data_IF_552983959952
#
_entry.id   IF_552983959952
#
_cell.length_a   1.000
_cell.length_b   1.000
_cell.length_c   1.000
_cell.angle_alpha   90.00
_cell.angle_beta   90.00
_cell.angle_gamma   90.00
#
_symmetry.space_group_name_H-M   'P 1'
#
loop_
_entity.id
_entity.type
_entity.pdbx_description
1 polymer ?
#
# COMPACT_ATOMS: atom_id res chain seq x y z
N UNK A 1 8.39 19.06 25.21
CA UNK A 1 7.91 18.07 23.96
C UNK A 1 8.95 16.63 24.07
N UNK A 2 9.85 16.68 23.86
CA UNK A 2 10.97 15.41 23.05
C UNK A 2 11.32 14.53 24.64
N UNK A 3 10.97 15.25 25.38
CA UNK A 3 10.61 14.68 26.89
C UNK A 3 9.65 12.83 26.89
N UNK A 4 9.04 13.84 26.79
CA UNK A 4 7.48 13.43 27.35
C UNK A 4 7.30 12.17 25.80
N UNK A 5 7.85 12.23 24.58
CA UNK A 5 7.79 11.37 23.34
C UNK A 5 9.23 10.56 23.83
N UNK A 6 9.99 10.59 24.27
CA UNK A 6 11.04 9.71 24.64
C UNK A 6 10.47 8.56 25.95
N UNK A 7 9.88 9.42 26.83
CA UNK A 7 9.29 8.77 27.73
C UNK A 7 7.59 7.36 27.53
N UNK A 8 7.12 7.90 26.16
CA UNK A 8 6.39 7.38 25.51
C UNK A 8 6.78 6.37 24.43
N UNK A 9 8.04 6.75 23.89
CA UNK A 9 8.63 5.18 23.02
C UNK A 9 9.33 4.45 24.49
N UNK A 10 9.85 4.74 25.46
CA UNK A 10 10.46 3.46 26.54
C UNK A 10 9.66 3.16 26.67
N UNK A 11 8.58 3.39 27.17
CA UNK A 11 6.91 2.33 27.64
C UNK A 11 6.98 2.08 26.39
N UNK A 12 7.05 1.77 25.19
CA UNK A 12 6.42 1.18 23.90
C UNK A 12 4.87 1.62 23.68
N UNK A 13 4.52 2.91 23.97
CA UNK A 13 3.33 3.82 23.89
C UNK A 13 3.57 4.06 22.53
N UNK A 14 4.50 4.65 21.78
CA UNK A 14 4.89 4.77 20.78
C UNK A 14 6.25 4.17 19.80
N UNK A 15 5.38 3.82 18.28
CA UNK A 15 6.07 2.54 17.95
C UNK A 15 5.93 2.77 16.67
N UNK A 16 7.00 3.48 15.84
CA UNK A 16 6.26 3.42 14.59
C UNK A 16 6.47 2.25 13.56
N UNK A 17 7.38 1.19 13.79
CA UNK A 17 7.01 0.29 13.33
C UNK A 17 6.08 -0.94 13.33
N UNK A 18 5.81 -0.81 14.79
CA UNK A 18 4.15 -1.48 14.84
C UNK A 18 3.06 -0.85 13.86
N UNK A 19 3.04 0.43 14.15
CA UNK A 19 2.29 1.55 13.18
C UNK A 19 2.38 1.21 11.80
N UNK A 20 3.25 1.20 11.19
CA UNK A 20 3.60 0.72 9.90
C UNK A 20 3.10 -0.89 9.47
N UNK A 21 3.36 -1.28 10.02
CA UNK A 21 3.17 -2.89 9.89
C UNK A 21 1.36 -2.99 9.43
N UNK A 22 1.32 -2.77 11.21
CA UNK A 22 -0.11 -2.28 11.29
C UNK A 22 -1.43 -1.72 9.46
N UNK A 23 -0.70 -1.14 9.56
CA UNK A 23 -1.09 0.36 8.57
C UNK A 23 -0.78 -0.56 7.11
N UNK A 24 0.24 -1.39 7.09
CA UNK A 24 0.09 -2.15 6.06
C UNK A 24 -0.78 -3.50 5.71
N UNK A 25 -1.03 -4.02 6.85
CA UNK A 25 -2.36 -4.88 6.96
C UNK A 25 -3.65 -4.81 6.43
N UNK A 26 -4.13 -3.50 7.44
CA UNK A 26 -5.07 -3.09 7.37
C UNK A 26 -5.31 -1.94 5.51
N UNK A 27 -4.21 -1.48 5.04
CA UNK A 27 -4.32 -0.95 3.77
C UNK A 27 -4.13 -2.33 2.85
N UNK A 28 -3.79 -4.10 2.58
CA UNK A 28 -4.02 -4.45 2.40
C UNK A 28 -5.17 -5.48 2.24
N UNK A 29 -5.66 -5.40 3.25
CA UNK A 29 -7.00 -5.78 3.44
C UNK A 29 -8.27 -5.19 2.96
N UNK A 30 -8.32 -4.03 3.49
CA UNK A 30 -9.50 -2.87 3.20
C UNK A 30 -9.23 -2.16 1.85
N UNK A 31 -8.30 -2.25 0.83
CA UNK A 31 -7.69 -1.45 -0.29
C UNK A 31 -7.49 -2.24 -1.48
N UNK A 32 -7.66 -1.12 -2.43
CA UNK A 32 -6.57 -1.70 -3.96
C UNK A 32 -5.48 -1.02 -4.05
N UNK A 33 -4.98 -0.66 -2.78
CA UNK A 33 -3.29 0.31 -2.88
C UNK A 33 -2.44 -0.93 -2.75
N UNK A 34 -1.33 -0.04 -4.24
CA UNK A 34 -0.01 -1.12 -4.34
C UNK A 34 0.92 -0.85 -3.32
N UNK A 35 2.22 -1.03 -3.33
CA UNK A 35 3.11 -1.06 -2.71
C UNK A 35 3.30 0.34 -2.53
N UNK A 36 3.81 1.00 -3.36
CA UNK A 36 4.44 2.49 -3.88
C UNK A 36 3.36 3.55 -3.11
N UNK A 37 2.63 3.20 -3.54
CA UNK A 37 1.44 4.24 -2.58
C UNK A 37 1.17 4.04 -0.98
N UNK A 38 1.07 3.30 -0.63
CA UNK A 38 1.32 2.49 0.83
C UNK A 38 2.59 3.43 1.26
N UNK A 39 3.81 3.31 1.09
CA UNK A 39 5.03 3.62 1.18
C UNK A 39 4.75 5.54 1.79
N UNK A 40 4.74 5.81 0.44
CA UNK A 40 4.13 7.32 -0.09
C UNK A 40 3.05 7.74 1.41
N UNK A 41 2.16 7.08 1.49
CA UNK A 41 1.27 7.57 3.07
C UNK A 41 1.93 7.26 4.10
N UNK A 42 2.61 6.30 4.08
CA UNK A 42 3.70 5.99 5.45
C UNK A 42 4.70 6.90 5.77
N UNK A 43 5.12 7.73 4.93
CA UNK A 43 6.16 8.61 5.05
C UNK A 43 5.26 10.25 5.41
N UNK A 44 4.09 10.22 4.51
CA UNK A 44 3.43 11.45 4.45
C UNK A 44 2.65 11.39 6.39
N UNK A 45 3.00 10.15 7.24
CA UNK A 45 2.77 10.32 8.37
C UNK A 45 3.92 10.20 9.49
N UNK A 46 4.82 10.88 8.53
CA UNK A 46 6.57 10.91 9.22
C UNK A 46 6.82 9.45 9.88
N UNK A 47 6.25 8.20 9.29
CA UNK A 47 7.04 7.13 8.90
C UNK A 47 8.47 7.14 8.55
N UNK A 48 9.66 6.84 8.74
CA UNK A 48 10.87 6.58 8.71
C UNK A 48 10.86 5.43 7.21
N UNK A 49 12.00 5.98 6.28
CA UNK A 49 11.39 5.17 5.27
C UNK A 49 12.20 3.56 5.31
N UNK A 50 13.06 3.72 5.73
CA UNK A 50 13.68 1.95 6.09
C UNK A 50 12.51 1.38 7.40
N UNK A 51 11.40 1.96 8.26
CA UNK A 51 10.65 1.27 8.86
C UNK A 51 9.20 1.12 7.71
N UNK A 52 9.03 2.03 6.90
CA UNK A 52 8.65 1.97 5.73
C UNK A 52 8.76 0.89 4.77
N UNK A 53 9.65 0.58 4.41
CA UNK A 53 10.07 -0.43 3.75
C UNK A 53 10.25 -2.04 4.37
N UNK A 54 11.15 -2.25 5.50
CA UNK A 54 10.41 -3.26 6.52
C UNK A 54 9.41 -3.96 6.42
N UNK A 55 8.07 -2.51 6.88
CA UNK A 55 6.28 -2.93 7.31
C UNK A 55 6.14 -3.80 5.44
N UNK A 56 6.36 -3.34 4.19
CA UNK A 56 6.33 -3.71 2.84
C UNK A 56 6.78 -4.90 2.43
N UNK A 57 7.49 -5.75 3.70
CA UNK A 57 7.71 -7.06 3.29
C UNK A 57 6.44 -8.15 3.59
N UNK A 58 5.47 -7.33 4.29
CA UNK A 58 4.52 -8.11 4.51
C UNK A 58 4.10 -7.99 3.32
N UNK A 59 3.37 -7.63 2.71
CA UNK A 59 2.88 -7.47 1.00
C UNK A 59 3.65 -7.80 0.34
N UNK A 60 3.90 -9.10 0.24
CA UNK A 60 4.46 -10.32 -0.47
C UNK A 60 3.76 -9.54 -2.43
N UNK A 61 5.09 -9.71 -3.17
CA UNK A 61 4.47 -10.38 -4.52
C UNK A 61 3.15 -10.81 -4.86
N UNK A 62 3.69 -12.36 -4.43
CA UNK A 62 2.12 -13.12 -4.50
C UNK A 62 1.16 -12.36 -4.49
N UNK A 63 0.75 -11.48 -3.28
CA UNK A 63 -0.27 -10.64 -2.31
C UNK A 63 -0.91 -9.53 -3.58
N UNK A 64 0.32 -8.95 -3.89
CA UNK A 64 0.16 -7.90 -4.71
C UNK A 64 -0.75 -8.32 -6.35
N UNK A 65 -0.23 -9.59 -6.56
CA UNK A 65 -0.69 -10.10 -7.92
C UNK A 65 -2.03 -10.46 -7.74
N UNK A 66 -2.22 -11.31 -7.03
CA UNK A 66 -3.96 -11.46 -6.28
C UNK A 66 -4.52 -10.56 -6.31
N UNK A 67 -4.03 -8.84 -5.75
CA UNK A 67 -5.01 -8.22 -5.72
C UNK A 67 -5.23 -7.29 -6.61
N UNK A 68 -3.76 -7.91 -7.35
CA UNK A 68 -4.04 -6.72 -8.81
C UNK A 68 -5.17 -7.24 -9.95
N UNK A 69 -4.65 -8.27 -9.51
CA UNK A 69 -5.95 -9.66 -11.01
C UNK A 69 -6.97 -9.05 -10.16
N UNK A 70 -7.14 -9.37 -8.93
CA UNK A 70 -9.30 -9.04 -8.93
C UNK A 70 -9.24 -7.55 -8.90
N UNK A 71 -8.66 -6.83 -9.17
CA UNK A 71 -8.90 -5.44 -9.04
C UNK A 71 -8.90 -5.27 -11.07
N UNK A 72 -7.85 -5.85 -11.78
CA UNK A 72 -7.76 -5.91 -12.90
C UNK A 72 -9.17 -6.34 -13.85
N UNK A 73 -9.83 -7.32 -13.36
CA UNK A 73 -10.42 -8.17 -13.53
C UNK A 73 -11.49 -7.38 -13.60
N UNK A 74 -12.00 -6.33 -12.97
CA UNK A 74 -13.37 -5.62 -12.51
C UNK A 74 -13.12 -4.42 -13.21
N UNK A 75 -11.77 -4.02 -13.63
CA UNK A 75 -11.72 -2.93 -14.75
C UNK A 75 -12.22 -3.52 -15.93
N UNK A 76 -11.56 -5.01 -16.58
CA UNK A 76 -11.91 -5.19 -17.81
C UNK A 76 -13.66 -5.25 -18.02
N UNK A 77 -13.98 -5.66 -17.26
CA UNK A 77 -15.78 -5.58 -17.45
C UNK A 77 -16.07 -4.58 -17.36
N UNK A 78 -15.62 -3.54 -16.69
CA UNK A 78 -15.71 -1.94 -16.86
C UNK A 78 -15.37 -1.50 -18.25
N UNK A 79 -14.45 -2.05 -19.02
CA UNK A 79 -14.14 -1.31 -19.96
C UNK A 79 -14.12 -2.58 -21.14
N UNK A 80 -15.17 -3.26 -20.97
CA UNK A 80 -16.22 -4.36 -22.14
C UNK A 80 -16.44 -4.18 -23.43
N UNK A 81 -16.60 -2.93 -23.38
CA UNK A 81 -16.83 -1.96 -24.63
C UNK A 81 -15.57 -1.58 -25.65
N UNK A 82 -14.55 -1.30 -25.31
CA UNK A 82 -13.40 -0.71 -25.48
C UNK A 82 -12.63 -1.97 -26.03
N UNK A 83 -11.80 -1.93 -27.38
CA UNK A 83 -10.96 -2.81 -27.77
C UNK A 83 -9.79 -3.35 -27.42
N UNK A 84 -9.55 -4.48 -27.12
CA UNK A 84 -8.51 -5.14 -26.04
C UNK A 84 -7.24 -4.22 -25.51
N UNK A 85 -6.77 -3.76 -27.17
CA UNK A 85 -5.29 -3.26 -26.44
C UNK A 85 -5.92 -1.80 -25.77
N UNK A 86 -7.45 -1.39 -26.13
CA UNK A 86 -7.41 0.25 -25.06
C UNK A 86 -7.71 -0.07 -23.37
N UNK A 87 -8.38 -1.89 -23.52
CA UNK A 87 -8.93 -1.37 -22.33
C UNK A 87 -7.18 -2.15 -21.59
N UNK A 88 -6.44 -2.91 -22.12
CA UNK A 88 -5.29 -3.39 -21.48
C UNK A 88 -4.37 -2.02 -21.11
N UNK A 89 -4.76 -0.94 -21.77
CA UNK A 89 -3.74 0.43 -21.86
C UNK A 89 -4.38 0.81 -20.43
N UNK A 90 -5.97 0.86 -20.16
CA UNK A 90 -6.21 1.55 -19.28
C UNK A 90 -6.47 0.75 -17.54
N UNK A 91 -6.11 -0.39 -17.76
CA UNK A 91 -5.80 -1.32 -17.02
C UNK A 91 -4.08 -0.70 -16.44
N UNK A 92 -3.34 -1.18 -17.57
CA UNK A 92 -2.10 -0.60 -16.70
C UNK A 92 -2.08 0.52 -16.12
N UNK A 93 -2.31 1.72 -16.78
CA UNK A 93 -2.58 3.17 -16.15
C UNK A 93 -2.86 2.76 -14.83
N UNK A 94 -4.10 2.36 -14.75
CA UNK A 94 -4.97 2.49 -13.42
C UNK A 94 -4.05 1.54 -12.04
N UNK A 95 -3.54 0.40 -12.55
CA UNK A 95 -2.11 -0.37 -11.53
C UNK A 95 -1.18 0.64 -11.23
N UNK A 96 -0.76 1.01 -11.99
CA UNK A 96 0.21 2.29 -12.01
C UNK A 96 -0.17 3.22 -11.05
N UNK A 97 -1.05 4.12 -11.21
CA UNK A 97 -1.73 5.17 -10.40
C UNK A 97 -2.00 4.67 -8.99
N UNK A 98 -2.64 3.29 -8.78
CA UNK A 98 -2.24 2.62 -7.46
C UNK A 98 -1.27 2.10 -6.63
N UNK A 99 -0.16 2.31 -7.19
CA UNK A 99 1.06 2.19 -7.22
C UNK A 99 1.41 0.78 -6.90
N UNK A 100 1.01 -0.27 -8.23
CA UNK A 100 1.32 -1.35 -8.37
C UNK A 100 2.76 -1.60 -9.18
#
# INVERSE_FOLDING_TARGET
IPEIINTLIDLDLINDKHYAESYVRTIMNTSDKGPKVIKLNLLKKGVDDNIAEDALILYTDKLQVEKGVTFAEKLANRYSHDSYRNTQNKIKQSLLTKGF
#
